data_IF_755293369287
#
_entry.id   IF_755293369287
#
_cell.length_a   1.000
_cell.length_b   1.000
_cell.length_c   1.000
_cell.angle_alpha   90.00
_cell.angle_beta   90.00
_cell.angle_gamma   90.00
#
_symmetry.space_group_name_H-M   'P 1'
#
loop_
_entity.id
_entity.type
_entity.pdbx_description
1 polymer ?
#
# COMPACT_ATOMS: atom_id res chain seq x y z
N UNK A 1 8.88 -11.36 -5.41
CA UNK A 1 9.11 -9.98 -5.00
C UNK A 1 8.64 -9.47 -3.54
N UNK A 2 8.80 -8.95 -2.39
CA UNK A 2 8.19 -7.86 -1.02
C UNK A 2 8.30 -6.63 -1.64
N UNK A 3 6.82 -5.97 -2.33
CA UNK A 3 7.09 -4.69 -2.52
C UNK A 3 6.01 -3.48 -1.96
N UNK A 4 6.34 -2.58 -1.10
CA UNK A 4 5.52 -1.96 -0.42
C UNK A 4 5.11 -0.70 -1.47
N UNK A 5 3.74 -0.50 -1.18
CA UNK A 5 3.30 0.84 -1.77
C UNK A 5 2.41 1.86 -1.16
N UNK A 6 2.37 3.09 -1.43
CA UNK A 6 1.94 4.02 -0.63
C UNK A 6 1.23 5.30 -1.06
N UNK A 7 0.59 6.05 -0.66
CA UNK A 7 0.69 7.76 -2.00
C UNK A 7 0.45 8.51 -0.21
N UNK A 8 1.19 9.10 -0.45
CA UNK A 8 1.49 10.87 0.39
C UNK A 8 1.37 11.65 0.08
N UNK A 9 1.21 12.82 0.60
CA UNK A 9 1.84 14.52 0.79
C UNK A 9 3.11 14.70 0.61
N UNK A 10 3.11 16.22 0.75
CA UNK A 10 4.51 16.56 0.60
C UNK A 10 4.69 16.40 1.87
N UNK A 11 4.13 16.37 3.41
CA UNK A 11 4.93 16.23 4.35
C UNK A 11 4.70 14.63 4.68
N UNK A 12 4.75 13.45 3.90
CA UNK A 12 4.67 12.47 4.07
C UNK A 12 3.12 11.78 4.47
N UNK A 13 1.94 13.06 5.17
CA UNK A 13 0.59 11.82 5.28
C UNK A 13 0.08 11.08 4.72
N UNK A 14 0.00 10.14 5.61
CA UNK A 14 -0.56 8.92 4.60
C UNK A 14 -2.30 8.61 4.75
N UNK A 15 -2.36 9.54 6.03
CA UNK A 15 -3.86 8.94 6.35
C UNK A 15 -4.68 10.00 6.97
N UNK A 16 -5.87 9.89 7.08
CA UNK A 16 -6.97 10.49 7.79
C UNK A 16 -8.22 10.15 8.04
N UNK A 17 -8.16 9.43 9.93
CA UNK A 17 -9.74 8.83 10.25
C UNK A 17 -9.53 7.73 9.39
N UNK A 18 -8.31 6.28 9.12
CA UNK A 18 -8.96 5.37 8.61
C UNK A 18 -8.54 5.33 6.93
N UNK A 19 -9.14 6.39 6.29
CA UNK A 19 -9.08 6.96 5.00
C UNK A 19 -8.28 7.76 4.31
N UNK A 20 -8.01 8.03 3.32
CA UNK A 20 -7.43 8.41 2.12
C UNK A 20 -7.65 10.21 2.58
N UNK A 21 -6.89 11.35 2.91
CA UNK A 21 -7.21 12.80 3.02
C UNK A 21 -7.80 13.22 1.31
N UNK A 22 -7.38 13.29 0.14
CA UNK A 22 -7.19 13.24 -1.28
C UNK A 22 -8.26 12.54 -2.08
N UNK A 23 -8.60 12.96 -3.29
CA UNK A 23 -10.06 12.56 -4.18
C UNK A 23 -8.77 13.06 -5.52
N UNK A 24 -8.09 11.43 -5.85
CA UNK A 24 -7.26 11.59 -6.88
C UNK A 24 -7.26 10.45 -8.05
N UNK A 25 -8.24 10.46 -8.77
CA UNK A 25 -8.43 9.56 -9.80
C UNK A 25 -7.46 8.41 -10.52
N UNK A 26 -6.45 9.52 -10.99
CA UNK A 26 -5.20 8.61 -11.24
C UNK A 26 -4.05 8.11 -10.30
N UNK A 27 -4.08 8.14 -9.34
CA UNK A 27 -3.28 7.68 -8.19
C UNK A 27 -4.32 6.35 -7.87
N UNK A 28 -5.98 5.98 -7.57
CA UNK A 28 -6.79 5.06 -7.71
C UNK A 28 -6.12 4.08 -8.89
N UNK A 29 -6.18 4.67 -9.72
CA UNK A 29 -5.82 4.09 -10.83
C UNK A 29 -4.35 3.35 -11.10
N UNK A 30 -3.45 4.13 -11.02
CA UNK A 30 -2.22 3.45 -10.76
C UNK A 30 -1.78 2.64 -9.75
N UNK A 31 -3.26 2.61 -8.37
CA UNK A 31 -2.62 1.53 -7.09
C UNK A 31 -3.35 0.16 -7.82
N UNK A 32 -4.42 0.54 -8.66
CA UNK A 32 -5.42 -0.75 -9.43
C UNK A 32 -4.25 -1.19 -10.57
N UNK A 33 -3.60 -0.76 -11.28
CA UNK A 33 -2.83 -1.54 -12.02
C UNK A 33 -1.73 -2.12 -11.25
N UNK A 34 -0.64 -1.52 -10.74
CA UNK A 34 0.20 -2.22 -9.89
C UNK A 34 -0.79 -3.20 -8.91
N UNK A 35 -1.49 -3.61 -8.69
CA UNK A 35 -2.01 -4.55 -7.37
C UNK A 35 -2.98 -5.38 -8.59
N UNK A 36 -3.67 -5.35 -9.33
CA UNK A 36 -4.97 -6.34 -9.95
C UNK A 36 -3.70 -7.72 -10.49
N UNK A 37 -4.31 -8.92 -10.04
CA UNK A 37 -3.79 -9.73 -10.11
C UNK A 37 -2.55 -10.55 -9.06
N UNK A 38 -2.41 -9.80 -8.45
CA UNK A 38 -1.63 -10.27 -7.32
C UNK A 38 -1.73 -10.41 -5.77
N UNK A 39 -1.08 -10.20 -4.72
CA UNK A 39 -1.83 -10.68 -3.51
C UNK A 39 -1.56 -9.24 -3.08
N UNK A 40 -2.00 -8.74 -2.17
CA UNK A 40 -2.00 -7.48 -1.34
C UNK A 40 -2.09 -7.97 -0.05
N UNK A 41 -1.69 -7.61 0.84
CA UNK A 41 -1.40 -7.13 2.65
C UNK A 41 -1.30 -6.20 2.99
N UNK A 42 -2.13 -6.23 3.80
CA UNK A 42 -2.69 -5.20 4.90
C UNK A 42 -3.00 -5.18 6.75
N UNK A 43 -3.00 -4.53 7.13
CA UNK A 43 -3.10 -4.50 8.43
C UNK A 43 -4.89 -4.24 8.96
N UNK A 44 -5.38 -4.86 9.88
CA UNK A 44 -6.82 -4.62 9.75
C UNK A 44 -7.43 -3.42 10.20
N UNK A 45 -6.57 -2.23 10.29
CA UNK A 45 -7.04 -0.95 10.34
C UNK A 45 -7.06 -0.12 8.95
N UNK A 46 -6.27 -0.76 8.06
CA UNK A 46 -6.41 -0.67 6.59
C UNK A 46 -7.65 -1.27 5.29
N UNK A 47 -8.20 -2.44 6.40
CA UNK A 47 -9.45 -3.12 5.54
C UNK A 47 -10.82 -2.45 6.19
N UNK A 48 -10.34 -2.06 7.39
CA UNK A 48 -11.78 -1.41 8.25
C UNK A 48 -11.62 -0.27 7.12
N UNK A 49 -10.76 0.38 6.81
CA UNK A 49 -11.00 1.50 5.85
C UNK A 49 -11.62 1.36 4.52
N UNK A 50 -11.41 0.25 4.05
CA UNK A 50 -11.95 -0.45 3.12
C UNK A 50 -13.94 -0.63 3.14
N UNK A 51 -14.01 -0.36 4.45
CA UNK A 51 -14.92 -0.67 4.34
C UNK A 51 -15.62 -2.63 4.42
N UNK A 52 -14.39 -3.38 5.35
CA UNK A 52 -14.38 -4.62 5.23
C UNK A 52 -14.72 -5.16 3.58
N UNK A 53 -14.42 -4.48 2.40
CA UNK A 53 -14.90 -5.01 1.25
C UNK A 53 -13.35 -5.33 0.61
N UNK A 54 -12.97 -6.99 0.13
CA UNK A 54 -12.20 -7.31 -0.43
C UNK A 54 -11.65 -6.17 -2.11
N UNK A 55 -10.39 -6.06 -1.91
CA UNK A 55 -10.12 -5.74 -3.52
C UNK A 55 -10.61 -6.43 -4.65
N UNK A 56 -11.42 -6.44 -5.64
CA UNK A 56 -11.67 -7.48 -6.54
C UNK A 56 -10.67 -7.87 -7.38
N UNK A 57 -10.44 -9.22 -8.16
CA UNK A 57 -9.50 -9.41 -8.52
C UNK A 57 -7.73 -9.65 -8.21
N UNK A 58 -7.97 -9.59 -6.68
CA UNK A 58 -6.72 -9.91 -6.27
C UNK A 58 -6.71 -10.72 -4.89
N UNK A 59 -5.80 -11.39 -4.49
CA UNK A 59 -5.70 -12.09 -3.30
C UNK A 59 -5.49 -11.12 -2.01
N UNK A 60 -6.59 -10.68 -1.37
CA UNK A 60 -6.47 -10.51 -0.30
C UNK A 60 -6.08 -11.14 1.06
N UNK A 61 -4.73 -10.59 2.19
CA UNK A 61 -4.25 -10.96 3.00
C UNK A 61 -4.59 -10.33 4.02
N UNK A 62 -4.98 -10.45 5.04
CA UNK A 62 -5.69 -8.94 6.22
C UNK A 62 -4.17 -9.88 7.31
N UNK A 63 -3.47 -9.16 7.88
CA UNK A 63 -2.67 -9.31 9.29
C UNK A 63 -3.41 -9.10 10.40
N UNK A 64 -3.58 -10.08 11.26
CA UNK A 64 -4.48 -9.75 12.31
C UNK A 64 -4.15 -11.45 12.91
N UNK A 65 -4.92 -10.95 14.69
CA UNK A 65 -4.77 -12.02 14.91
C UNK A 65 -6.20 -13.18 15.33
N UNK A 66 -7.06 -12.13 14.51
CA UNK A 66 -8.32 -12.57 14.21
C UNK A 66 -8.93 -13.85 13.74
N UNK A 67 -9.63 -15.29 13.84
CA UNK A 67 -9.65 -16.35 13.62
C UNK A 67 -10.81 -16.75 12.76
N UNK A 68 -11.94 -15.40 12.87
CA UNK A 68 -13.07 -15.85 12.13
C UNK A 68 -13.59 -14.38 11.56
N UNK A 69 -13.97 -14.85 10.18
CA UNK A 69 -14.40 -13.54 9.18
C UNK A 69 -14.71 -12.62 9.78
N UNK A 70 -14.63 -11.34 9.37
CA UNK A 70 -15.15 -10.04 9.70
C UNK A 70 -16.61 -10.13 9.49
N UNK A 71 -17.20 -9.49 10.30
CA UNK A 71 -18.42 -9.12 9.86
C UNK A 71 -18.40 -8.05 9.11
N UNK A 72 -19.26 -8.25 7.45
CA UNK A 72 -19.30 -7.10 6.31
C UNK A 72 -20.67 -7.42 5.59
N UNK A 73 -21.17 -6.61 4.76
CA UNK A 73 -21.86 -6.77 3.50
C UNK A 73 -21.16 -7.27 2.54
N UNK A 74 -19.94 -7.47 2.35
CA UNK A 74 -19.59 -8.26 1.12
C UNK A 74 -19.07 -9.44 1.55
N UNK A 75 -18.60 -10.10 0.45
CA UNK A 75 -18.23 -11.72 1.00
C UNK A 75 -16.56 -11.96 1.09
N UNK A 76 -16.31 -12.66 2.33
CA UNK A 76 -15.00 -12.71 2.91
C UNK A 76 -14.53 -14.60 2.46
N UNK A 77 -15.18 -14.83 1.67
CA UNK A 77 -14.86 -16.40 1.48
C UNK A 77 -13.31 -16.19 0.96
N UNK A 78 -12.91 -15.73 0.08
CA UNK A 78 -11.46 -15.60 -0.52
C UNK A 78 -10.49 -14.78 0.44
N UNK A 79 -11.13 -14.12 1.20
CA UNK A 79 -9.79 -13.13 2.33
C UNK A 79 -9.15 -14.47 3.09
N UNK A 80 -8.27 -13.99 3.34
CA UNK A 80 -7.06 -14.67 3.96
C UNK A 80 -7.21 -13.55 5.76
N UNK A 81 -6.89 -14.60 6.59
CA UNK A 81 -6.03 -14.06 7.63
C UNK A 81 -4.63 -14.58 8.17
N UNK A 82 -4.33 -14.60 8.84
CA UNK A 82 -3.25 -14.20 9.09
C UNK A 82 -2.66 -13.60 10.09
N UNK A 83 -1.29 -14.12 11.50
CA UNK A 83 -0.98 -13.26 12.01
C UNK A 83 0.49 -13.52 11.93
N UNK A 84 0.77 -14.33 11.02
CA UNK A 84 2.19 -15.01 10.35
C UNK A 84 3.06 -14.29 9.51
N UNK A 85 4.14 -13.44 9.59
CA UNK A 85 4.66 -12.62 8.56
C UNK A 85 5.72 -13.35 8.20
N UNK A 86 6.00 -14.77 8.44
CA UNK A 86 6.56 -15.77 7.56
C UNK A 86 5.99 -16.30 6.73
N UNK A 87 4.61 -16.39 6.75
CA UNK A 87 3.85 -17.30 5.72
C UNK A 87 3.49 -15.89 4.40
N UNK A 88 3.86 -14.72 4.52
CA UNK A 88 4.00 -14.05 3.72
C UNK A 88 4.91 -13.95 3.13
N UNK A 89 6.84 -14.06 3.72
CA UNK A 89 7.50 -14.12 3.07
C UNK A 89 7.97 -15.45 2.02
N UNK A 90 7.11 -16.13 2.89
CA UNK A 90 7.77 -17.71 1.93
C UNK A 90 6.55 -17.29 0.77
N UNK A 91 5.85 -16.53 1.17
CA UNK A 91 4.95 -16.66 -0.47
C UNK A 91 5.37 -15.81 -1.83
N UNK A 92 5.98 -14.52 -1.02
CA UNK A 92 6.97 -13.50 -2.01
C UNK A 92 8.08 -13.91 -2.16
N UNK A 93 8.47 -14.96 -1.82
CA UNK A 93 9.80 -15.67 -2.80
C UNK A 93 8.74 -16.60 -4.04
N UNK A 94 7.60 -17.22 -3.97
CA UNK A 94 7.39 -17.47 -5.42
C UNK A 94 6.12 -16.13 -5.68
N UNK A 95 5.86 -15.31 -5.63
CA UNK A 95 5.06 -14.17 -6.77
C UNK A 95 5.54 -13.05 -5.73
N UNK A 96 4.80 -11.66 -6.75
CA UNK A 96 4.88 -10.48 -6.12
C UNK A 96 3.81 -10.44 -5.12
N UNK A 97 4.14 -10.09 -4.01
CA UNK A 97 3.38 -9.46 -3.07
C UNK A 97 3.56 -8.24 -2.14
N UNK A 98 2.60 -7.54 -2.36
CA UNK A 98 2.40 -6.21 -2.56
C UNK A 98 1.31 -5.45 -0.95
N UNK A 99 2.33 -4.92 -0.39
CA UNK A 99 2.35 -4.41 1.13
C UNK A 99 1.74 -2.86 0.56
N UNK A 100 0.05 -2.83 1.47
CA UNK A 100 -0.80 -1.36 1.37
C UNK A 100 -0.72 -0.88 2.45
N UNK A 101 -0.28 -1.48 3.28
CA UNK A 101 -0.57 -0.52 5.04
C UNK A 101 -1.08 -1.04 6.10
N UNK A 102 -1.17 -0.62 7.14
CA UNK A 102 -1.01 0.70 7.17
C UNK A 102 0.55 0.90 7.85
N UNK A 103 0.86 2.04 8.75
CA UNK A 103 1.83 2.53 8.75
C UNK A 103 3.26 1.14 10.00
N UNK A 104 2.31 0.64 10.73
CA UNK A 104 2.88 -0.48 11.48
C UNK A 104 3.16 -1.74 10.66
N UNK A 105 2.65 -1.79 9.46
CA UNK A 105 2.72 -2.83 8.70
C UNK A 105 3.78 -2.43 7.82
N UNK A 106 3.98 -1.36 7.11
CA UNK A 106 4.81 -1.36 6.48
C UNK A 106 6.42 -1.33 7.24
N UNK A 107 6.27 -0.97 8.86
CA UNK A 107 7.48 -1.31 9.15
C UNK A 107 8.00 -2.17 9.90
N UNK A 108 6.65 -3.09 10.07
CA UNK A 108 7.16 -4.62 10.10
C UNK A 108 7.64 -5.34 9.22
N UNK A 109 7.10 -4.85 7.69
CA UNK A 109 7.66 -5.78 6.27
C UNK A 109 9.28 -4.98 6.05
N UNK A 110 9.64 -3.60 6.46
CA UNK A 110 10.50 -3.02 6.17
C UNK A 110 11.86 -3.60 5.66
N UNK A 111 12.40 -4.54 6.93
CA UNK A 111 13.57 -5.20 6.75
C UNK A 111 13.86 -6.01 5.10
N UNK A 112 12.51 -6.49 4.71
CA UNK A 112 12.08 -7.33 4.21
C UNK A 112 11.68 -7.32 2.50
N UNK A 113 11.19 -5.57 2.31
CA UNK A 113 11.25 -5.14 1.23
C UNK A 113 12.03 -5.16 0.12
N UNK A 114 11.62 -5.22 -0.89
CA UNK A 114 12.88 -5.41 -2.35
C UNK A 114 12.39 -3.98 -2.88
N UNK A 115 11.39 -3.78 -3.04
CA UNK A 115 11.02 -2.51 -3.86
C UNK A 115 9.70 -1.62 -3.59
N UNK A 116 9.55 -0.34 -3.81
CA UNK A 116 9.02 0.61 -3.06
C UNK A 116 8.15 1.72 -4.60
N UNK A 117 6.99 1.40 -4.14
CA UNK A 117 6.05 2.13 -5.52
C UNK A 117 5.16 3.56 -4.47
N UNK A 118 6.13 4.57 -4.86
CA UNK A 118 5.47 5.72 -3.94
C UNK A 118 4.84 6.52 -4.60
N UNK A 119 3.61 7.17 -4.37
CA UNK A 119 3.01 8.62 -5.04
C UNK A 119 3.00 9.38 -4.20
N UNK A 120 3.91 10.55 -4.72
CA UNK A 120 3.54 12.34 -3.72
C UNK A 120 2.79 12.88 -3.92
N UNK A 121 1.68 13.73 -4.05
CA UNK A 121 1.00 14.49 -4.07
C UNK A 121 1.53 15.92 -3.89
N UNK A 122 1.95 16.77 -4.61
CA UNK A 122 1.91 17.80 -3.92
C UNK A 122 1.10 19.06 -3.85
N UNK A 123 0.61 19.06 -2.37
CA UNK A 123 -0.09 19.62 -1.69
C UNK A 123 0.04 19.52 -0.13
N UNK A 124 -0.24 19.94 0.37
CA UNK A 124 -0.76 19.86 2.07
C UNK A 124 -1.94 19.87 2.86
N UNK A 125 -2.32 18.04 3.27
CA UNK A 125 -3.32 18.03 3.55
C UNK A 125 -3.66 17.60 4.63
N UNK A 126 -4.53 18.09 5.45
CA UNK A 126 -4.65 17.64 7.25
C UNK A 126 -4.87 16.01 7.34
N UNK A 127 -4.43 15.45 8.44
CA UNK A 127 -4.77 14.28 8.81
C UNK A 127 -3.97 13.80 9.75
N UNK A 128 -3.82 12.47 10.29
CA UNK A 128 -3.16 12.11 11.19
C UNK A 128 -2.35 11.00 11.60
N UNK A 129 -2.01 10.82 10.07
CA UNK A 129 -0.77 9.58 10.10
C UNK A 129 -0.09 9.33 8.75
N UNK A 130 1.17 9.59 9.52
CA UNK A 130 2.70 10.20 8.55
C UNK A 130 3.67 8.66 8.52
N UNK A 131 4.44 8.68 7.25
CA UNK A 131 4.93 7.42 7.38
C UNK A 131 6.51 8.46 6.48
N UNK A 132 7.49 8.00 7.23
CA UNK A 132 8.66 8.89 7.05
C UNK A 132 9.72 8.27 6.49
N UNK A 133 9.78 6.90 6.07
CA UNK A 133 10.89 6.06 6.09
C UNK A 133 12.06 6.74 5.57
N UNK A 134 13.67 6.14 6.02
CA UNK A 134 14.38 5.92 5.70
C UNK A 134 14.69 5.21 4.38
N UNK A 135 14.93 6.40 3.25
CA UNK A 135 15.08 5.66 1.77
C UNK A 135 16.58 5.27 1.42
N UNK A 136 17.84 5.38 2.29
CA UNK A 136 19.24 5.56 2.01
C UNK A 136 19.49 4.17 1.00
N UNK A 137 18.87 2.87 1.30
CA UNK A 137 19.12 1.64 1.18
C UNK A 137 18.77 1.37 -0.07
N UNK A 138 17.59 2.44 -0.60
CA UNK A 138 17.14 2.32 -1.92
C UNK A 138 17.25 3.37 -3.06
N UNK A 139 17.29 2.98 -3.89
CA UNK A 139 17.45 3.81 -5.60
C UNK A 139 16.02 4.06 -6.23
N UNK A 140 15.92 5.01 -6.72
CA UNK A 140 14.78 5.44 -7.67
C UNK A 140 15.37 4.95 -9.26
N UNK A 141 14.51 3.98 -9.84
CA UNK A 141 14.86 4.03 -10.90
C UNK A 141 14.08 4.04 -12.10
N UNK A 142 12.71 4.92 -11.88
CA UNK A 142 11.72 5.13 -12.39
C UNK A 142 10.53 6.27 -11.84
N UNK A 143 10.34 7.07 -12.53
CA UNK A 143 9.28 8.35 -12.36
C UNK A 143 8.17 8.32 -12.89
N UNK A 144 6.96 8.34 -12.85
CA UNK A 144 5.78 8.85 -13.75
C UNK A 144 5.37 9.94 -13.29
N UNK A 145 4.98 10.75 -13.95
CA UNK A 145 4.63 12.20 -13.88
C UNK A 145 3.25 12.14 -13.93
N UNK A 146 2.07 12.76 -13.14
CA UNK A 146 0.70 12.83 -13.06
C UNK A 146 0.00 13.85 -13.60
N UNK A 147 -0.78 13.75 -14.73
CA UNK A 147 -1.17 14.94 -15.22
C UNK A 147 -2.42 15.53 -14.35
N UNK A 148 -2.14 17.07 -14.16
CA UNK A 148 -3.49 17.64 -13.71
C UNK A 148 -4.19 18.23 -14.41
N UNK A 149 -5.61 17.43 -14.19
CA UNK A 149 -6.89 17.86 -15.14
C UNK A 149 -7.96 17.93 -14.28
N UNK A 150 -9.46 18.44 -14.73
CA UNK A 150 -10.45 18.57 -14.06
C UNK A 150 -10.80 17.64 -13.18
N UNK A 151 -10.28 16.15 -12.82
CA UNK A 151 -10.71 15.17 -12.13
C UNK A 151 -9.34 15.17 -10.70
N UNK A 152 -8.48 15.74 -11.53
CA UNK A 152 -7.04 15.46 -10.51
C UNK A 152 -6.25 16.91 -10.49
N UNK A 153 -6.84 17.33 -9.17
CA UNK A 153 -6.42 18.36 -9.20
C UNK A 153 -5.28 18.92 -9.10
N UNK A 154 -4.75 18.14 -7.89
CA UNK A 154 -3.36 18.15 -7.80
C UNK A 154 -2.33 17.42 -8.38
N UNK A 155 -0.68 18.34 -8.62
CA UNK A 155 0.19 17.65 -8.98
C UNK A 155 0.91 16.65 -8.18
N UNK A 156 0.93 15.13 -9.27
CA UNK A 156 1.50 14.42 -8.25
C UNK A 156 2.61 13.66 -9.25
N UNK A 157 3.13 12.58 -8.74
CA UNK A 157 4.12 12.21 -9.48
C UNK A 157 4.48 10.45 -8.63
N UNK A 158 4.52 9.61 -9.32
CA UNK A 158 4.70 7.94 -8.81
C UNK A 158 6.41 7.67 -9.07
N UNK A 159 6.94 7.10 -8.18
CA UNK A 159 8.40 6.83 -7.92
C UNK A 159 8.68 5.09 -7.81
N UNK A 160 9.13 4.68 -8.49
CA UNK A 160 9.79 3.19 -8.38
C UNK A 160 11.15 3.51 -7.79
N UNK A 161 11.32 2.77 -6.70
CA UNK A 161 12.84 2.17 -6.19
C UNK A 161 12.56 0.86 -5.79
N UNK A 162 14.11 0.57 -5.87
CA UNK A 162 14.90 -0.99 -5.66
C UNK A 162 15.92 -0.64 -4.44
N UNK A 163 15.48 -1.57 -4.35
CA UNK A 163 16.84 -1.72 -2.64
C UNK A 163 18.41 -2.14 -3.32
N UNK A 164 19.31 -0.88 -2.85
CA UNK A 164 20.38 -1.20 -3.52
C UNK A 164 21.21 -2.65 -3.01
N UNK A 165 21.65 -3.60 -3.89
CA UNK A 165 22.37 -4.39 -3.21
C UNK A 165 23.47 -4.08 -2.72
N UNK A 166 24.03 -4.51 -1.11
CA UNK A 166 25.34 -4.56 -0.43
C UNK A 166 26.12 -5.79 -1.87
N UNK A 167 27.21 -5.16 -2.24
CA UNK A 167 28.49 -6.47 -2.45
C UNK A 167 29.40 -5.92 -1.52
#
# INVERSE_FOLDING_TARGET
>A
MLIAIWAQDINHLIGKGGKLPWHLPNDLKFFKEQTVGKTVVMGRKTYAGLDYKPLPNRHNIIITRQKSPFESDYDQTDVELTDSIDNILALAEKEDVIIMGGQSIYRLFWPYISELRVTTINHEFDGDIHFDPNLDDFEAYEVIEGVVDEKNAYPHKSVFYRKVDEN
#
